data_IF_708542367860
#
_entry.id   IF_708542367860
#
_cell.length_a   1.000
_cell.length_b   1.000
_cell.length_c   1.000
_cell.angle_alpha   90.00
_cell.angle_beta   90.00
_cell.angle_gamma   90.00
#
_symmetry.space_group_name_H-M   'P 1'
#
loop_
_entity.id
_entity.type
_entity.pdbx_description
1 polymer ?
#
# COMPACT_ATOMS: atom_id res chain seq x y z
N UNK A 1 2.47 -8.47 16.23
CA UNK A 1 3.00 -7.31 15.22
C UNK A 1 3.16 -8.08 14.11
N UNK A 2 2.96 -9.47 13.36
CA UNK A 2 3.42 -10.13 12.08
C UNK A 2 3.01 -9.52 11.30
N UNK A 3 1.49 -8.54 10.84
CA UNK A 3 1.25 -8.51 9.40
C UNK A 3 1.53 -6.66 8.93
N UNK A 4 2.58 -5.95 9.78
CA UNK A 4 3.04 -4.87 9.67
C UNK A 4 4.26 -5.05 8.27
N UNK A 5 4.64 -5.99 8.96
CA UNK A 5 6.24 -6.18 8.14
C UNK A 5 5.98 -6.21 6.81
N UNK A 6 4.89 -7.12 6.86
CA UNK A 6 4.60 -8.45 5.55
C UNK A 6 3.91 -6.45 4.02
N UNK A 7 3.06 -6.51 4.87
CA UNK A 7 2.89 -4.93 4.50
C UNK A 7 3.85 -4.03 3.74
N UNK A 8 4.54 -3.09 5.05
CA UNK A 8 5.99 -2.46 4.26
C UNK A 8 6.26 -3.40 3.26
N UNK A 9 6.99 -4.51 3.09
CA UNK A 9 7.71 -5.41 2.15
C UNK A 9 6.97 -5.04 0.84
N UNK A 10 4.97 -5.47 0.89
CA UNK A 10 4.72 -5.46 -0.47
C UNK A 10 4.98 -3.89 -0.49
N UNK A 11 4.57 -2.61 0.46
CA UNK A 11 4.48 -1.26 -0.42
C UNK A 11 5.90 -0.85 -1.01
N UNK A 12 7.11 -1.49 -0.28
CA UNK A 12 8.68 -1.26 -0.77
C UNK A 12 8.56 -1.85 -2.54
N UNK A 13 8.31 -2.95 -2.41
CA UNK A 13 8.32 -3.53 -3.54
C UNK A 13 7.02 -3.38 -4.84
N UNK A 14 6.31 -2.86 -4.09
CA UNK A 14 5.61 -1.92 -5.78
C UNK A 14 5.98 -0.57 -5.80
N UNK A 15 6.80 0.43 -4.64
CA UNK A 15 7.72 1.35 -5.04
C UNK A 15 8.62 0.94 -6.12
N UNK A 16 9.73 0.06 -5.77
CA UNK A 16 10.52 -0.10 -6.46
C UNK A 16 10.15 -0.54 -8.21
N UNK A 17 9.07 -1.25 -8.08
CA UNK A 17 8.48 -1.45 -9.37
C UNK A 17 7.72 -0.24 -9.98
N UNK A 18 7.87 1.27 -9.81
CA UNK A 18 7.73 1.99 -10.17
C UNK A 18 5.65 2.43 -10.04
N UNK A 19 5.00 1.64 -8.99
CA UNK A 19 4.11 1.76 -8.67
C UNK A 19 3.45 3.18 -7.51
N UNK A 20 2.76 3.50 -7.94
CA UNK A 20 1.81 4.48 -6.60
C UNK A 20 0.61 3.34 -5.74
N UNK A 21 0.88 3.14 -4.43
CA UNK A 21 0.20 2.85 -4.31
C UNK A 21 -1.11 3.61 -3.32
N UNK A 22 -2.33 3.26 -2.99
CA UNK A 22 -3.40 4.32 -2.42
C UNK A 22 -4.20 3.29 -2.14
N UNK A 23 -4.75 3.68 -0.40
CA UNK A 23 -6.06 3.18 -0.34
C UNK A 23 -7.28 4.27 -0.11
N UNK A 24 -8.33 3.44 -0.71
CA UNK A 24 -9.33 4.51 -0.79
C UNK A 24 -10.63 3.97 -0.78
N UNK A 25 -11.15 4.63 0.23
CA UNK A 25 -12.57 3.52 0.54
C UNK A 25 -12.22 2.61 1.33
N UNK A 26 -11.02 1.66 1.93
CA UNK A 26 -10.94 0.44 1.97
C UNK A 26 -10.61 -0.52 0.83
N UNK A 27 -10.25 0.26 -0.29
CA UNK A 27 -9.78 -0.66 -1.44
C UNK A 27 -8.35 -0.56 -1.89
N UNK A 28 -7.37 -0.82 -1.60
CA UNK A 28 -6.07 -0.54 -2.31
C UNK A 28 -6.07 -0.76 -4.35
N UNK A 29 -5.64 0.36 -4.37
CA UNK A 29 -5.60 1.24 -5.94
C UNK A 29 -4.04 0.96 -6.34
N UNK A 30 -3.39 0.63 -7.32
CA UNK A 30 -2.06 0.80 -7.57
C UNK A 30 -2.29 1.70 -8.88
N UNK A 31 -1.42 2.72 -9.76
CA UNK A 31 -0.83 2.99 -10.82
C UNK A 31 0.46 3.25 -10.87
N UNK A 32 0.98 3.27 -11.97
CA UNK A 32 0.42 2.75 -13.29
C UNK A 32 -0.13 1.03 -13.34
N UNK A 33 -1.24 0.76 -13.33
CA UNK A 33 -1.87 -0.58 -13.22
C UNK A 33 -0.72 -1.76 -14.43
N UNK A 34 -0.70 -1.00 -15.27
CA UNK A 34 0.48 -2.38 -16.03
C UNK A 34 1.80 -2.71 -15.78
N UNK A 35 2.24 -1.58 -14.57
CA UNK A 35 3.22 -2.53 -14.29
C UNK A 35 3.54 -3.22 -13.21
N UNK A 36 1.89 -3.74 -12.91
CA UNK A 36 2.00 -4.98 -11.67
C UNK A 36 2.05 -6.47 -12.34
N UNK A 37 3.07 -6.80 -11.87
CA UNK A 37 3.59 -8.05 -12.38
C UNK A 37 2.85 -8.99 -11.82
N UNK A 38 2.64 -10.36 -12.05
CA UNK A 38 1.73 -11.41 -11.27
C UNK A 38 2.49 -11.76 -9.90
N UNK A 39 3.68 -12.17 -9.41
CA UNK A 39 4.60 -12.19 -8.41
C UNK A 39 3.76 -10.77 -7.28
N UNK A 40 3.96 -9.77 -7.89
CA UNK A 40 3.48 -8.55 -7.16
C UNK A 40 2.04 -8.28 -6.79
N UNK A 41 1.05 -8.52 -8.11
CA UNK A 41 -0.09 -9.02 -7.88
C UNK A 41 -0.72 -9.60 -6.46
N UNK A 42 0.13 -11.16 -6.48
CA UNK A 42 -0.26 -11.78 -5.49
C UNK A 42 0.14 -11.52 -4.29
N UNK A 43 1.83 -10.70 -3.81
CA UNK A 43 1.80 -10.23 -2.49
C UNK A 43 0.70 -9.44 -1.87
N UNK A 44 0.20 -8.39 -2.88
CA UNK A 44 -0.69 -6.75 -2.64
C UNK A 44 -1.95 -7.85 -2.52
N UNK A 45 -2.71 -8.63 -2.72
CA UNK A 45 -3.70 -9.67 -2.51
C UNK A 45 -3.44 -10.40 -1.24
N UNK A 46 -2.72 -11.19 -1.10
CA UNK A 46 -2.27 -11.79 0.20
C UNK A 46 -2.24 -10.76 1.83
N UNK A 47 -1.86 -9.55 0.89
CA UNK A 47 -1.44 -8.90 2.41
C UNK A 47 -2.71 -7.61 1.92
N UNK A 48 -3.81 -7.63 1.12
CA UNK A 48 -4.31 -6.12 1.21
C UNK A 48 -4.97 -5.45 2.24
N UNK A 49 -5.52 -6.53 3.13
CA UNK A 49 -6.41 -5.80 4.54
C UNK A 49 -5.04 -4.91 4.83
N UNK A 50 -3.54 -5.39 5.60
CA UNK A 50 -2.87 -4.75 5.82
C UNK A 50 -1.75 -4.05 5.29
N UNK A 51 -1.90 -3.62 3.81
CA UNK A 51 -1.18 -3.09 2.86
C UNK A 51 -2.34 -1.61 3.17
N UNK A 52 -3.80 -1.81 2.98
CA UNK A 52 -4.74 -0.39 3.13
C UNK A 52 -4.35 -0.03 4.46
N UNK A 53 -4.66 -0.91 5.95
CA UNK A 53 -4.23 -0.46 7.04
C UNK A 53 -2.93 0.88 7.48
N UNK A 54 -2.39 0.50 6.64
CA UNK A 54 -0.95 1.14 6.96
C UNK A 54 -0.81 2.71 5.97
N UNK A 55 -1.71 2.19 4.76
CA UNK A 55 -1.97 3.41 3.64
C UNK A 55 -2.63 4.52 4.18
N UNK A 56 -3.69 4.17 4.91
CA UNK A 56 -4.61 5.18 5.68
C UNK A 56 -4.13 5.46 7.30
N UNK A 57 -3.19 5.10 7.45
CA UNK A 57 -2.40 5.46 8.86
C UNK A 57 -1.45 5.98 8.28
N UNK A 58 -1.05 6.02 7.51
CA UNK A 58 0.08 7.14 7.21
C UNK A 58 -0.89 8.42 6.29
N UNK A 59 -1.66 8.15 5.82
CA UNK A 59 -2.76 9.34 5.32
C UNK A 59 -3.74 10.19 6.35
N UNK A 60 -3.78 9.66 7.60
CA UNK A 60 -4.38 10.30 8.83
C UNK A 60 -2.95 11.03 9.20
N UNK A 61 -2.07 10.66 9.46
CA UNK A 61 -0.74 11.16 10.02
C UNK A 61 -0.76 12.49 9.31
N UNK A 62 -0.19 11.98 7.78
CA UNK A 62 0.22 13.34 6.43
C UNK A 62 -0.99 14.41 7.14
N UNK A 63 -2.44 13.96 7.05
CA UNK A 63 -3.14 15.46 6.97
C UNK A 63 -2.89 15.76 8.43
N UNK A 64 -2.88 15.49 9.64
CA UNK A 64 -2.92 15.86 10.79
C UNK A 64 -1.74 16.66 11.30
N UNK A 65 -0.63 16.75 10.51
CA UNK A 65 0.24 17.54 10.33
C UNK A 65 0.74 18.66 9.52
N UNK A 66 -0.63 18.10 8.42
CA UNK A 66 -1.16 19.61 7.85
C UNK A 66 -2.10 20.73 8.57
N UNK A 67 -2.78 20.39 9.56
CA UNK A 67 -3.75 21.23 9.96
C UNK A 67 -2.89 22.04 11.44
N UNK A 68 -1.81 21.58 11.43
CA UNK A 68 -0.60 22.20 12.79
C UNK A 68 0.03 23.61 11.94
#
# INVERSE_FOLDING_TARGET
MKNWDAAKVAIMAAREAGLRLRAVGGQLRAKPEELITPGLRLQLTLHRAAVVDVLEYLQRQAAARRAE
#
